data_IF_856668605678
#
_entry.id   IF_856668605678
#
_cell.length_a   1.000
_cell.length_b   1.000
_cell.length_c   1.000
_cell.angle_alpha   90.00
_cell.angle_beta   90.00
_cell.angle_gamma   90.00
#
_symmetry.space_group_name_H-M   'P 1'
#
loop_
_entity.id
_entity.type
_entity.pdbx_description
1 polymer ?
#
# COMPACT_ATOMS: atom_id res chain seq x y z
N UNK A 1 -14.77 3.99 14.02
CA UNK A 1 -13.58 4.81 13.93
C UNK A 1 -13.09 5.56 14.72
N UNK A 2 -13.68 6.76 15.09
CA UNK A 2 -12.65 7.63 16.36
C UNK A 2 -12.96 6.49 17.57
N UNK A 3 -13.45 5.52 17.98
CA UNK A 3 -13.11 4.96 19.34
C UNK A 3 -12.04 3.94 18.85
N UNK A 4 -12.39 3.72 17.92
CA UNK A 4 -11.18 2.59 17.80
C UNK A 4 -9.16 3.18 17.54
N UNK A 5 -9.57 4.65 16.67
CA UNK A 5 -8.52 5.51 17.06
C UNK A 5 -7.98 5.53 18.43
N UNK A 6 -9.09 6.52 19.32
CA UNK A 6 -9.22 6.47 20.81
C UNK A 6 -8.25 5.27 21.60
N UNK A 7 -8.56 3.96 21.17
CA UNK A 7 -7.95 3.06 21.97
C UNK A 7 -6.03 2.47 21.47
N UNK A 8 -5.52 3.15 20.14
CA UNK A 8 -4.49 3.31 19.76
C UNK A 8 -3.69 4.59 20.63
N UNK A 9 -4.74 5.55 20.89
CA UNK A 9 -3.60 6.94 21.07
C UNK A 9 -4.14 8.13 20.55
N UNK A 10 -5.06 7.85 19.81
CA UNK A 10 -5.11 9.20 19.00
C UNK A 10 -6.32 10.27 19.30
N UNK A 11 -5.89 11.11 19.31
CA UNK A 11 -6.99 12.70 19.26
C UNK A 11 -8.15 11.96 18.67
N UNK A 12 -9.66 12.07 19.75
CA UNK A 12 -10.86 11.80 18.62
C UNK A 12 -10.94 13.09 18.31
N UNK A 13 -10.91 14.30 18.61
CA UNK A 13 -10.73 15.53 18.05
C UNK A 13 -9.96 15.61 16.76
N UNK A 14 -9.15 14.76 16.37
CA UNK A 14 -7.90 14.84 15.33
C UNK A 14 -8.78 14.22 14.40
N UNK A 15 -9.38 12.86 14.87
CA UNK A 15 -9.96 12.03 14.10
C UNK A 15 -10.84 12.46 13.77
N UNK A 16 -11.65 13.24 14.01
CA UNK A 16 -13.00 13.78 13.70
C UNK A 16 -12.73 14.36 12.44
N UNK A 17 -12.26 15.12 12.77
CA UNK A 17 -11.61 16.30 11.83
C UNK A 17 -10.78 15.55 10.34
N UNK A 18 -9.82 14.98 10.26
CA UNK A 18 -9.33 14.19 9.25
C UNK A 18 -10.92 13.09 8.72
N UNK A 19 -11.44 12.37 9.28
CA UNK A 19 -12.45 11.78 8.66
C UNK A 19 -13.36 12.65 7.81
N UNK A 20 -13.43 14.30 8.16
CA UNK A 20 -14.35 15.31 7.32
C UNK A 20 -13.37 16.03 6.64
N UNK A 21 -12.17 15.38 6.11
CA UNK A 21 -11.37 15.95 4.90
C UNK A 21 -11.90 15.82 3.92
N UNK A 22 -11.52 16.75 2.56
CA UNK A 22 -12.33 16.27 1.66
C UNK A 22 -10.52 16.02 0.94
N UNK A 23 -9.55 16.84 1.55
CA UNK A 23 -8.50 16.89 0.76
C UNK A 23 -8.00 15.14 0.67
N UNK A 24 -8.00 14.67 2.23
CA UNK A 24 -7.76 13.39 2.27
C UNK A 24 -8.51 12.46 2.16
N UNK A 25 -9.65 12.66 1.40
CA UNK A 25 -10.59 11.68 0.60
C UNK A 25 -9.78 11.57 -1.06
N UNK A 26 -9.81 12.81 -1.81
CA UNK A 26 -9.20 12.80 -3.18
C UNK A 26 -7.65 12.35 -2.71
N UNK A 27 -6.92 12.39 -2.30
CA UNK A 27 -5.63 11.66 -1.88
C UNK A 27 -5.91 10.35 -2.35
N UNK A 28 -7.00 9.76 -1.45
CA UNK A 28 -6.84 8.51 -1.09
C UNK A 28 -7.85 8.06 -2.29
N UNK A 29 -8.13 8.16 -3.00
CA UNK A 29 -8.68 7.86 -4.36
C UNK A 29 -7.98 8.08 -5.42
N UNK A 30 -6.85 9.36 -5.31
CA UNK A 30 -6.45 9.48 -6.41
C UNK A 30 -5.04 8.06 -6.16
N UNK A 31 -4.76 7.63 -5.19
CA UNK A 31 -3.82 6.77 -4.53
C UNK A 31 -4.29 5.71 -5.16
N UNK A 32 -6.20 5.10 -5.03
CA UNK A 32 -6.20 3.51 -5.26
C UNK A 32 -6.90 3.98 -7.66
N UNK A 33 -6.63 5.37 -7.95
CA UNK A 33 -6.97 4.98 -9.00
C UNK A 33 -5.28 5.02 -9.37
N UNK A 34 -4.53 5.44 -9.36
CA UNK A 34 -2.98 5.05 -9.40
C UNK A 34 -2.66 3.39 -9.30
N UNK A 35 -2.83 2.97 -8.19
CA UNK A 35 -2.74 1.56 -8.21
C UNK A 35 -3.38 1.00 -8.98
N UNK A 36 -4.89 1.10 -9.22
CA UNK A 36 -5.62 0.20 -10.30
C UNK A 36 -4.85 0.94 -11.77
N UNK A 37 -4.74 1.52 -12.40
CA UNK A 37 -4.95 2.23 -13.87
C UNK A 37 -3.37 2.20 -14.20
N UNK A 38 -2.05 2.95 -13.34
CA UNK A 38 -1.24 2.72 -13.64
C UNK A 38 0.11 1.49 -13.61
N UNK A 39 -0.77 1.00 -12.30
CA UNK A 39 0.18 -0.19 -11.69
C UNK A 39 -0.50 -1.57 -12.12
N UNK A 40 -1.00 -1.74 -12.32
CA UNK A 40 -2.52 -2.87 -12.87
C UNK A 40 -2.75 -3.80 -11.15
N UNK A 41 -2.86 -3.30 -10.20
CA UNK A 41 -3.47 -3.89 -8.97
C UNK A 41 -4.38 -4.11 -9.09
N UNK A 42 -5.15 -5.17 -9.20
CA UNK A 42 -6.74 -5.85 -9.43
C UNK A 42 -6.90 -6.49 -8.00
N UNK A 43 -6.35 -6.99 -7.01
CA UNK A 43 -6.21 -7.21 -5.72
C UNK A 43 -5.55 -6.67 -4.38
N UNK A 44 -5.97 -7.24 -3.60
CA UNK A 44 -5.46 -6.63 -2.24
C UNK A 44 -4.87 -7.75 -1.44
N UNK A 45 -3.63 -8.00 -0.74
CA UNK A 45 -2.19 -7.03 -0.65
C UNK A 45 -1.84 -7.41 -1.81
N UNK A 46 -1.26 -6.27 -2.60
CA UNK A 46 -0.05 -6.58 -3.65
C UNK A 46 1.12 -5.75 -3.78
N UNK A 47 2.33 -6.26 -3.23
CA UNK A 47 3.72 -5.84 -2.81
C UNK A 47 3.95 -5.53 -5.05
N UNK A 48 5.05 -4.30 -5.19
CA UNK A 48 5.60 -4.15 -6.06
C UNK A 48 7.02 -3.62 -5.39
N UNK A 49 8.08 -4.50 -6.45
CA UNK A 49 9.29 -4.30 -5.95
C UNK A 49 9.96 -3.88 -7.38
N UNK A 50 11.00 -3.16 -7.70
CA UNK A 50 11.33 -2.57 -8.80
C UNK A 50 10.26 -2.83 -9.91
N UNK A 51 9.23 -2.62 -10.23
CA UNK A 51 8.27 -2.29 -10.72
C UNK A 51 7.65 -4.25 -10.92
N UNK A 52 8.03 -5.16 -10.45
CA UNK A 52 7.69 -6.18 -10.49
C UNK A 52 6.44 -6.56 -9.20
N UNK A 53 5.31 -7.19 -9.98
CA UNK A 53 4.64 -7.36 -8.78
C UNK A 53 4.43 -8.68 -8.36
N UNK A 54 4.19 -8.78 -6.64
CA UNK A 54 3.66 -9.74 -6.49
C UNK A 54 2.17 -9.76 -5.52
N UNK A 55 1.40 -10.38 -6.23
CA UNK A 55 0.17 -10.10 -5.95
C UNK A 55 -0.03 -11.59 -4.89
N UNK A 56 -1.15 -10.95 -4.00
CA UNK A 56 -1.47 -12.36 -2.71
C UNK A 56 -0.48 -11.35 -1.20
N UNK A 57 -1.15 -12.20 -0.35
CA UNK A 57 -0.02 -12.33 0.82
C UNK A 57 1.37 -13.25 0.55
N UNK A 58 2.20 -12.57 -0.30
CA UNK A 58 3.72 -13.68 0.51
C UNK A 58 3.67 -13.77 1.39
N UNK A 59 4.48 -14.91 1.78
CA UNK A 59 4.86 -15.37 2.62
C UNK A 59 5.96 -15.22 2.43
N UNK A 60 6.92 -14.98 3.67
CA UNK A 60 8.54 -14.27 3.36
C UNK A 60 9.73 -14.78 2.85
N UNK A 61 9.83 -16.36 3.18
CA UNK A 61 10.59 -16.94 1.53
C UNK A 61 10.26 -16.37 0.47
N UNK A 62 9.31 -16.07 -0.19
CA UNK A 62 8.57 -16.29 -1.80
C UNK A 62 8.49 -14.57 -1.35
N UNK A 63 8.67 -13.43 -0.93
CA UNK A 63 9.03 -11.89 -0.99
C UNK A 63 10.56 -11.76 -1.08
N UNK A 64 11.90 -12.89 -0.07
CA UNK A 64 12.89 -12.89 -0.35
C UNK A 64 13.45 -13.24 -1.60
N UNK A 65 12.59 -14.51 -2.48
CA UNK A 65 13.41 -15.27 -3.41
C UNK A 65 13.13 -14.16 -4.74
N UNK A 66 11.71 -13.45 -4.18
CA UNK A 66 11.58 -12.14 -5.48
C UNK A 66 12.16 -11.33 -5.51
N UNK A 67 12.83 -10.84 -4.40
CA UNK A 67 13.99 -9.88 -3.87
C UNK A 67 14.91 -10.35 -4.47
N UNK A 68 15.60 -11.52 -4.51
CA UNK A 68 16.74 -11.71 -4.83
C UNK A 68 16.85 -12.57 -6.31
N UNK A 69 15.74 -12.32 -7.05
CA UNK A 69 15.58 -12.13 -8.38
C UNK A 69 15.65 -11.30 -9.41
N UNK A 70 15.15 -10.41 -8.60
CA UNK A 70 14.90 -8.70 -8.78
C UNK A 70 16.58 -8.23 -9.36
N UNK A 71 17.23 -8.31 -8.16
CA UNK A 71 18.66 -8.15 -7.78
C UNK A 71 19.75 -8.65 -8.61
N UNK A 72 19.56 -10.27 -8.84
CA UNK A 72 20.27 -10.99 -9.30
C UNK A 72 20.20 -10.32 -11.17
N UNK A 73 19.01 -9.84 -11.83
CA UNK A 73 18.58 -9.32 -12.75
C UNK A 73 19.39 -8.30 -13.22
N UNK A 74 19.11 -7.09 -12.44
CA UNK A 74 19.26 -6.05 -12.66
C UNK A 74 21.28 -5.66 -12.39
N UNK A 75 21.74 -7.05 -11.84
CA UNK A 75 23.30 -6.87 -12.10
C UNK A 75 24.18 -6.97 -13.53
N UNK A 76 23.06 -7.71 -14.39
CA UNK A 76 23.22 -8.36 -15.67
C UNK A 76 23.14 -7.41 -17.22
N UNK A 77 22.38 -6.15 -16.58
CA UNK A 77 22.32 -5.55 -17.30
C UNK A 77 23.56 -3.96 -16.98
#
# INVERSE_FOLDING_TARGET
MVSIASSLGIDPDTMARELMSDTRRDRQRMSQHRAASSVGISAVPTIVIDNHLLQGVPNPRRLLNAFDRIVANNRKD
#
